data_IF_098214232460
#
_entry.id   IF_098214232460
#
_cell.length_a   1.000
_cell.length_b   1.000
_cell.length_c   1.000
_cell.angle_alpha   90.00
_cell.angle_beta   90.00
_cell.angle_gamma   90.00
#
_symmetry.space_group_name_H-M   'P 1'
#
loop_
_entity.id
_entity.type
_entity.pdbx_description
1 polymer ?
#
# COMPACT_ATOMS: atom_id res chain seq x y z
N UNK A 1 29.91 -13.42 -28.43
CA UNK A 1 30.34 -12.92 -27.40
C UNK A 1 29.73 -13.35 -26.00
N UNK A 2 30.99 -13.73 -25.57
CA UNK A 2 30.65 -14.37 -24.29
C UNK A 2 30.74 -13.67 -22.34
N UNK A 3 29.64 -14.18 -22.29
CA UNK A 3 29.13 -13.35 -20.78
C UNK A 3 30.32 -13.72 -19.71
N UNK A 4 30.81 -12.52 -19.41
CA UNK A 4 31.66 -12.64 -18.16
C UNK A 4 30.64 -12.59 -16.36
N UNK A 5 30.46 -14.24 -16.49
CA UNK A 5 29.63 -14.39 -15.82
C UNK A 5 30.96 -15.43 -15.33
N UNK A 6 32.13 -14.65 -14.36
CA UNK A 6 32.82 -15.11 -13.37
C UNK A 6 33.69 -14.18 -13.06
N UNK A 7 33.11 -13.19 -11.48
CA UNK A 7 34.10 -12.49 -10.82
C UNK A 7 34.43 -13.60 -9.91
N UNK A 8 35.96 -14.25 -9.88
CA UNK A 8 35.99 -15.18 -9.05
C UNK A 8 35.99 -15.10 -7.60
N UNK A 9 35.50 -16.04 -7.16
CA UNK A 9 35.85 -15.87 -5.57
C UNK A 9 37.66 -15.55 -5.16
N UNK A 10 37.46 -14.28 -5.08
CA UNK A 10 38.67 -13.46 -4.60
C UNK A 10 38.52 -14.10 -2.97
N UNK A 11 39.52 -14.78 -2.71
CA UNK A 11 40.10 -15.31 -1.45
C UNK A 11 40.01 -14.04 -0.49
N UNK A 12 38.93 -14.60 0.05
CA UNK A 12 38.23 -13.44 1.55
C UNK A 12 38.89 -13.46 2.55
N UNK A 13 39.94 -12.69 2.52
CA UNK A 13 40.99 -12.94 3.80
C UNK A 13 39.99 -12.63 4.90
N UNK A 14 40.36 -13.34 5.74
CA UNK A 14 39.34 -13.36 7.09
C UNK A 14 40.39 -12.42 8.36
N UNK A 15 40.24 -11.43 8.67
CA UNK A 15 40.74 -10.65 9.34
C UNK A 15 40.57 -10.70 10.45
N UNK A 16 41.45 -10.26 11.65
CA UNK A 16 40.75 -10.31 13.01
C UNK A 16 40.85 -8.76 13.56
N UNK A 17 39.89 -8.38 13.69
CA UNK A 17 39.37 -6.75 14.00
C UNK A 17 38.89 -6.64 15.32
N UNK A 18 39.49 -5.52 15.90
CA UNK A 18 39.24 -5.42 17.20
C UNK A 18 37.50 -4.69 17.16
N UNK A 19 37.12 -5.08 17.92
CA UNK A 19 35.46 -4.69 18.63
C UNK A 19 35.23 -3.13 18.24
N UNK A 20 36.52 -2.37 19.41
CA UNK A 20 36.40 -1.17 19.39
C UNK A 20 36.49 -0.43 17.99
N UNK A 21 37.16 -0.78 17.39
CA UNK A 21 37.11 -0.53 15.86
C UNK A 21 36.16 -0.24 15.07
N UNK A 22 34.81 -1.01 15.25
CA UNK A 22 34.00 -1.73 14.58
C UNK A 22 32.56 -1.02 14.88
N UNK A 23 31.73 -0.24 14.32
CA UNK A 23 30.42 0.36 14.31
C UNK A 23 29.29 -0.26 13.90
N UNK A 24 28.07 -0.53 14.41
CA UNK A 24 26.84 -0.65 14.10
C UNK A 24 26.42 -0.47 13.02
N UNK A 25 25.79 -1.05 12.22
CA UNK A 25 25.54 -1.05 10.92
C UNK A 25 24.16 0.46 10.96
N UNK A 26 24.65 1.27 10.35
CA UNK A 26 23.48 2.46 9.81
C UNK A 26 22.34 1.56 9.21
N UNK A 27 22.19 0.81 8.51
CA UNK A 27 21.67 0.48 7.27
C UNK A 27 20.59 -1.44 7.59
N UNK A 28 21.17 -1.44 8.98
CA UNK A 28 20.60 -2.77 9.93
C UNK A 28 18.92 -2.89 9.88
N UNK A 29 17.97 -3.01 9.51
CA UNK A 29 16.36 -2.99 8.99
C UNK A 29 15.81 -3.76 10.74
N UNK A 30 17.47 -4.32 11.09
CA UNK A 30 16.29 -5.42 12.53
C UNK A 30 16.68 -4.45 13.46
N UNK A 31 15.63 -3.41 14.44
CA UNK A 31 16.05 -2.25 14.97
C UNK A 31 16.22 -3.34 16.56
N UNK A 32 15.17 -4.42 16.91
CA UNK A 32 14.62 -5.29 17.88
C UNK A 32 15.74 -6.15 17.76
N UNK A 33 16.55 -6.96 18.83
CA UNK A 33 17.23 -8.26 19.52
C UNK A 33 16.91 -8.50 20.05
N UNK A 34 16.20 -9.94 20.30
CA UNK A 34 15.74 -10.75 21.39
C UNK A 34 17.12 -10.99 22.37
N UNK A 35 16.72 -10.67 23.37
CA UNK A 35 18.03 -10.30 24.46
C UNK A 35 18.14 -11.80 24.71
N UNK A 36 17.24 -12.77 24.65
CA UNK A 36 17.98 -14.18 25.34
C UNK A 36 18.43 -15.12 24.22
N UNK A 37 18.33 -14.79 22.98
CA UNK A 37 19.03 -15.22 22.23
C UNK A 37 20.37 -14.80 21.63
N UNK A 38 20.51 -13.45 22.07
CA UNK A 38 21.55 -13.22 22.20
C UNK A 38 22.72 -13.20 23.57
N UNK A 39 22.02 -13.12 24.11
CA UNK A 39 22.73 -13.84 25.54
C UNK A 39 23.16 -15.53 25.06
N UNK A 40 22.57 -16.53 24.55
CA UNK A 40 22.61 -17.59 23.95
C UNK A 40 23.58 -18.09 23.14
N UNK A 41 23.58 -16.95 22.26
CA UNK A 41 24.86 -16.49 21.31
C UNK A 41 26.40 -16.31 22.09
N UNK A 42 25.97 -15.41 23.03
CA UNK A 42 27.27 -14.97 23.48
C UNK A 42 27.96 -15.80 24.48
N UNK A 43 27.26 -16.71 25.03
CA UNK A 43 27.50 -18.22 25.50
C UNK A 43 28.16 -19.39 24.80
N UNK A 44 27.66 -19.00 23.32
CA UNK A 44 28.42 -20.20 22.62
C UNK A 44 29.79 -19.63 21.98
N UNK A 45 29.69 -18.44 21.81
CA UNK A 45 30.97 -17.85 21.44
C UNK A 45 31.92 -17.64 22.46
N UNK A 46 31.50 -17.22 24.31
CA UNK A 46 32.80 -17.73 24.79
C UNK A 46 33.60 -19.39 24.85
N UNK A 47 32.24 -20.55 24.26
CA UNK A 47 32.89 -21.73 24.17
C UNK A 47 34.10 -21.82 23.32
N UNK A 48 33.20 -21.71 21.69
CA UNK A 48 33.53 -21.92 20.35
C UNK A 48 34.29 -20.57 19.77
N UNK A 49 34.36 -19.50 20.00
CA UNK A 49 34.74 -18.54 19.34
C UNK A 49 33.14 -18.19 18.35
N UNK A 50 33.75 -17.07 17.50
CA UNK A 50 32.90 -16.80 16.49
C UNK A 50 33.08 -17.70 14.85
N UNK A 51 32.66 -18.81 14.64
CA UNK A 51 32.66 -19.65 13.53
C UNK A 51 32.48 -18.58 12.21
N UNK A 52 31.47 -17.93 12.07
CA UNK A 52 31.42 -17.38 10.87
C UNK A 52 31.79 -15.87 10.82
N UNK A 53 32.58 -15.70 9.92
CA UNK A 53 32.97 -14.21 10.00
C UNK A 53 31.86 -13.17 9.63
N UNK A 54 31.73 -11.86 10.34
CA UNK A 54 30.99 -10.87 9.99
C UNK A 54 31.79 -10.29 8.71
N UNK A 55 31.04 -9.13 7.98
CA UNK A 55 31.39 -8.64 7.08
C UNK A 55 31.52 -7.36 7.27
N UNK A 56 32.38 -6.59 7.21
CA UNK A 56 32.61 -4.97 7.30
C UNK A 56 33.37 -4.77 6.22
N UNK A 57 33.21 -3.03 6.49
CA UNK A 57 33.88 -1.84 5.19
C UNK A 57 34.40 -1.12 6.30
N UNK A 58 35.42 -0.66 5.76
CA UNK A 58 36.32 0.81 5.96
C UNK A 58 35.44 1.99 6.22
N UNK A 59 35.17 3.03 7.28
CA UNK A 59 34.14 3.68 7.14
C UNK A 59 35.02 5.09 6.33
N UNK A 60 34.89 6.00 5.81
CA UNK A 60 35.73 7.09 4.76
C UNK A 60 36.18 8.13 6.02
N UNK A 61 37.57 8.48 5.82
CA UNK A 61 38.24 9.55 6.94
C UNK A 61 38.57 8.79 8.25
N UNK A 62 37.82 7.82 8.68
CA UNK A 62 38.30 7.07 10.03
C UNK A 62 38.74 5.91 9.97
N UNK A 63 39.85 5.41 10.65
CA UNK A 63 40.55 3.85 10.76
C UNK A 63 39.67 3.14 11.39
N UNK A 64 38.40 3.28 11.48
CA UNK A 64 37.00 2.36 11.93
C UNK A 64 36.55 1.40 10.33
N UNK A 65 35.37 0.47 10.94
CA UNK A 65 34.88 -0.47 10.12
C UNK A 65 33.46 -0.22 10.43
N UNK A 66 32.35 -0.21 9.80
CA UNK A 66 30.96 -0.10 9.43
C UNK A 66 30.53 -1.43 8.69
N UNK A 67 29.82 -2.43 10.30
CA UNK A 67 29.33 -3.87 9.34
C UNK A 67 28.01 -3.07 8.77
N UNK A 68 28.49 -4.49 7.49
CA UNK A 68 27.84 -4.60 6.33
C UNK A 68 26.39 -5.47 6.92
N UNK A 69 27.39 -6.85 7.75
CA UNK A 69 26.01 -7.80 7.62
C UNK A 69 26.94 -8.84 9.19
N UNK A 70 25.72 -9.19 9.95
CA UNK A 70 26.54 -9.72 11.06
C UNK A 70 26.76 -9.19 12.55
N UNK A 71 25.58 -8.27 12.91
CA UNK A 71 25.45 -7.53 13.65
C UNK A 71 25.29 -8.03 15.44
N UNK A 72 24.59 -9.56 14.98
CA UNK A 72 23.95 -10.19 16.16
C UNK A 72 25.35 -10.66 16.78
N UNK A 73 26.32 -11.22 16.08
CA UNK A 73 27.85 -11.92 16.47
C UNK A 73 28.32 -10.78 16.59
N UNK A 74 28.23 -9.73 16.38
CA UNK A 74 29.17 -8.37 16.65
C UNK A 74 28.50 -8.23 18.46
N UNK A 75 27.74 -8.07 18.42
CA UNK A 75 26.85 -7.78 19.33
C UNK A 75 27.19 -8.88 20.80
N UNK A 76 27.02 -10.18 20.24
CA UNK A 76 27.09 -11.61 21.11
C UNK A 76 28.86 -11.16 21.67
N UNK A 77 29.61 -10.90 20.45
CA UNK A 77 31.21 -11.29 20.71
C UNK A 77 31.51 -10.35 21.72
N UNK A 78 30.67 -8.58 21.94
CA UNK A 78 30.81 -7.87 23.11
C UNK A 78 30.75 -8.29 24.12
N UNK A 79 28.88 -8.82 24.45
CA UNK A 79 28.53 -9.09 25.64
C UNK A 79 29.60 -10.75 26.25
N UNK A 80 30.14 -11.17 25.04
CA UNK A 80 30.99 -13.04 25.54
C UNK A 80 32.82 -12.64 25.95
N UNK A 81 32.80 -10.51 26.31
CA UNK A 81 33.75 -10.03 26.62
C UNK A 81 35.00 -10.66 25.50
N UNK A 82 34.67 -10.33 24.48
CA UNK A 82 36.15 -10.52 23.31
C UNK A 82 36.73 -9.22 23.01
N UNK A 83 37.76 -9.21 22.89
CA UNK A 83 38.10 -8.01 22.38
C UNK A 83 38.55 -7.65 20.67
N UNK A 84 38.25 -9.12 19.68
CA UNK A 84 38.50 -8.84 18.55
C UNK A 84 37.10 -10.25 18.04
N UNK A 85 36.86 -9.84 16.54
CA UNK A 85 36.06 -10.54 15.84
C UNK A 85 36.81 -10.90 14.26
N UNK A 86 36.49 -12.60 13.96
CA UNK A 86 36.87 -12.55 12.59
C UNK A 86 35.97 -11.60 11.68
N UNK A 87 36.15 -10.99 10.97
CA UNK A 87 35.82 -9.88 9.90
C UNK A 87 36.58 -10.36 8.26
N UNK A 88 35.29 -10.09 7.20
CA UNK A 88 35.82 -10.12 6.21
C UNK A 88 35.87 -8.62 5.53
N UNK A 89 36.66 -8.01 5.67
CA UNK A 89 37.09 -6.57 5.04
C UNK A 89 36.90 -6.50 3.52
N UNK A 90 35.83 -5.97 2.75
CA UNK A 90 34.98 -5.39 1.95
C UNK A 90 35.13 -3.80 1.42
N UNK A 91 36.06 -3.17 0.66
CA UNK A 91 35.69 -2.08 -0.09
C UNK A 91 34.40 -2.18 -0.79
N UNK A 92 33.38 -1.49 -0.40
CA UNK A 92 31.95 -1.03 -0.74
C UNK A 92 31.78 0.03 -0.55
N UNK A 93 31.00 1.03 -1.38
CA UNK A 93 30.31 2.09 -0.93
C UNK A 93 28.81 2.41 -0.09
N UNK A 94 28.49 3.39 0.61
CA UNK A 94 27.11 3.12 1.10
C UNK A 94 26.11 2.35 0.78
N UNK A 95 25.69 2.41 -0.64
CA UNK A 95 24.68 1.96 -1.42
C UNK A 95 24.88 0.52 -1.68
N UNK A 96 26.67 0.33 -1.86
CA UNK A 96 26.73 -1.46 -2.12
C UNK A 96 26.23 -2.21 -1.00
N UNK A 97 26.72 -1.11 -0.04
CA UNK A 97 26.82 -2.10 1.50
C UNK A 97 25.34 -2.38 2.02
N UNK A 98 24.74 -1.28 1.58
CA UNK A 98 23.21 -1.37 1.56
C UNK A 98 22.09 -2.41 1.33
N UNK A 99 22.47 -2.38 -0.20
CA UNK A 99 22.37 -3.30 -1.04
C UNK A 99 22.73 -4.97 -0.31
N UNK A 100 24.00 -4.88 -0.27
CA UNK A 100 24.48 -6.54 0.19
C UNK A 100 23.77 -6.91 1.29
N UNK A 101 23.09 -5.69 2.56
CA UNK A 101 22.97 -5.59 3.46
C UNK A 101 20.90 -6.20 3.62
N UNK A 102 20.75 -5.55 2.25
CA UNK A 102 19.27 -6.04 1.84
C UNK A 102 18.88 -7.31 1.75
N UNK A 103 20.01 -7.75 0.72
CA UNK A 103 20.29 -9.28 -0.33
C UNK A 103 20.07 -9.98 0.77
N UNK A 104 21.15 -10.39 1.86
CA UNK A 104 21.26 -11.13 2.80
C UNK A 104 20.08 -10.96 3.63
N UNK A 105 19.24 -10.23 4.43
CA UNK A 105 18.58 -9.95 4.83
C UNK A 105 17.37 -10.81 4.46
N UNK A 106 17.34 -10.95 2.92
CA UNK A 106 15.94 -11.35 2.21
C UNK A 106 16.21 -13.03 2.22
N UNK A 107 17.94 -13.37 2.41
CA UNK A 107 17.74 -14.82 2.37
C UNK A 107 17.97 -15.49 3.49
N UNK A 108 17.09 -15.16 4.39
CA UNK A 108 16.80 -15.43 5.57
C UNK A 108 15.20 -16.33 5.90
N UNK A 109 14.97 -17.22 6.13
CA UNK A 109 14.19 -18.34 6.50
C UNK A 109 12.80 -17.42 7.18
N UNK A 110 13.11 -16.70 7.75
CA UNK A 110 11.82 -15.77 8.76
C UNK A 110 11.19 -14.69 8.32
N UNK A 111 11.66 -13.74 7.03
CA UNK A 111 11.35 -12.84 6.37
C UNK A 111 9.96 -13.00 6.00
N UNK A 112 9.29 -11.71 6.36
CA UNK A 112 7.76 -11.61 6.52
C UNK A 112 7.71 -11.29 4.96
N UNK A 113 5.95 -11.33 4.48
CA UNK A 113 6.08 -11.01 3.26
C UNK A 113 5.86 -9.20 3.35
N UNK A 114 5.45 -8.27 4.31
CA UNK A 114 6.12 -6.93 4.09
C UNK A 114 7.22 -6.55 4.74
N UNK A 115 8.28 -7.45 5.19
CA UNK A 115 9.59 -7.17 4.78
C UNK A 115 10.37 -7.19 3.84
N UNK A 116 10.11 -8.31 3.13
CA UNK A 116 10.02 -8.96 1.42
C UNK A 116 9.49 -7.54 0.62
N UNK A 117 8.13 -6.94 1.19
CA UNK A 117 7.87 -5.56 -0.01
C UNK A 117 8.65 -4.80 0.33
N UNK A 118 9.49 -4.12 1.53
CA UNK A 118 9.74 -3.27 1.79
C UNK A 118 11.40 -3.08 1.19
N UNK A 119 11.71 -4.62 1.00
CA UNK A 119 13.17 -4.56 0.85
C UNK A 119 13.41 -4.68 -0.86
N UNK A 120 12.28 -5.08 -1.27
CA UNK A 120 12.40 -5.42 -2.85
C UNK A 120 11.98 -3.99 -3.39
N UNK A 121 11.57 -2.90 -2.63
CA UNK A 121 11.09 -1.86 -3.14
C UNK A 121 11.92 -0.67 -2.88
N UNK A 122 13.11 -0.90 -1.57
CA UNK A 122 14.28 -0.47 -1.51
C UNK A 122 15.46 -0.40 -2.52
N UNK A 123 15.37 -2.16 -3.17
CA UNK A 123 15.95 -2.24 -3.95
C UNK A 123 15.98 -1.89 -5.74
N UNK A 124 15.05 -1.28 -5.99
CA UNK A 124 13.91 -0.68 -7.10
C UNK A 124 14.68 0.69 -6.83
N UNK A 125 14.11 1.48 -5.97
CA UNK A 125 14.06 2.78 -5.66
C UNK A 125 16.18 3.45 -5.66
N UNK A 126 16.93 2.34 -5.45
CA UNK A 126 18.08 2.50 -5.88
C UNK A 126 18.30 2.89 -7.14
N UNK A 127 17.57 2.14 -8.18
CA UNK A 127 17.87 2.47 -9.71
C UNK A 127 18.68 1.08 -10.22
N UNK A 128 19.26 0.50 -9.40
CA UNK A 128 20.13 -0.61 -9.94
C UNK A 128 19.71 -1.60 -10.21
N UNK A 129 18.42 -1.94 -9.65
CA UNK A 129 17.36 -3.03 -10.10
C UNK A 129 16.23 -3.12 -10.66
N UNK A 130 15.81 -4.33 -11.57
CA UNK A 130 13.84 -4.31 -11.83
C UNK A 130 13.68 -5.57 -11.39
N UNK A 131 11.86 -5.47 -11.43
CA UNK A 131 11.58 -6.73 -11.28
C UNK A 131 12.07 -8.04 -11.63
N UNK A 132 12.57 -7.72 -12.75
CA UNK A 132 13.15 -8.91 -13.55
C UNK A 132 14.05 -9.00 -13.35
N UNK A 133 15.79 -8.18 -12.58
CA UNK A 133 16.68 -8.94 -12.41
C UNK A 133 16.51 -8.94 -10.56
N UNK A 134 15.53 -8.99 -10.02
CA UNK A 134 15.06 -9.39 -8.47
C UNK A 134 14.44 -10.63 -8.98
N UNK A 135 13.83 -11.00 -9.36
CA UNK A 135 13.52 -12.03 -9.62
C UNK A 135 14.48 -13.09 -9.93
N UNK A 136 15.31 -12.78 -10.77
CA UNK A 136 16.40 -13.80 -11.24
C UNK A 136 17.45 -14.06 -9.85
N UNK A 137 18.05 -12.36 -9.51
CA UNK A 137 18.91 -12.77 -7.75
C UNK A 137 18.06 -13.28 -7.07
N UNK A 138 16.73 -13.80 -7.00
CA UNK A 138 16.29 -14.09 -5.74
C UNK A 138 15.69 -15.66 -6.09
N UNK A 139 15.37 -15.99 -7.49
CA UNK A 139 15.19 -17.23 -7.87
C UNK A 139 14.07 -17.50 -8.05
N UNK A 140 13.12 -16.03 -8.12
CA UNK A 140 11.49 -16.05 -8.15
C UNK A 140 10.82 -16.03 -9.44
N UNK A 141 9.75 -16.22 -9.64
CA UNK A 141 8.82 -15.31 -11.17
C UNK A 141 8.74 -13.89 -10.87
N UNK A 142 8.69 -12.99 -11.60
CA UNK A 142 8.27 -11.34 -11.84
C UNK A 142 6.91 -11.45 -11.24
N UNK A 143 5.93 -12.18 -11.15
CA UNK A 143 4.69 -12.17 -10.51
C UNK A 143 4.86 -12.12 -9.12
N UNK A 144 5.35 -13.11 -8.36
CA UNK A 144 5.55 -13.20 -7.12
C UNK A 144 6.55 -11.89 -6.68
N UNK A 145 7.75 -11.27 -7.41
CA UNK A 145 7.95 -9.38 -6.98
C UNK A 145 7.17 -8.39 -6.90
N UNK A 146 6.14 -8.75 -8.00
CA UNK A 146 5.13 -7.76 -8.04
C UNK A 146 4.01 -7.80 -7.16
N UNK A 147 3.93 -9.37 -7.13
CA UNK A 147 2.54 -8.89 -5.61
C UNK A 147 2.94 -8.71 -4.25
N UNK A 148 4.47 -8.73 -3.84
CA UNK A 148 5.40 -8.68 -3.19
C UNK A 148 5.09 -7.31 -3.28
N UNK A 149 5.60 -6.22 -3.73
CA UNK A 149 5.31 -4.94 -4.23
C UNK A 149 4.09 -4.11 -3.83
N UNK A 150 3.53 -5.47 -4.16
CA UNK A 150 2.09 -4.57 -3.88
C UNK A 150 1.85 -4.08 -2.56
N UNK A 151 2.53 -4.59 -1.44
CA UNK A 151 2.09 -4.64 0.12
C UNK A 151 2.71 -3.70 0.80
N UNK A 152 3.96 -2.71 -0.15
CA UNK A 152 3.59 -1.24 0.52
C UNK A 152 3.18 -0.56 0.16
N UNK A 153 1.37 -0.60 -0.40
CA UNK A 153 0.70 -0.07 -0.31
C UNK A 153 -0.71 -0.34 0.69
N UNK A 154 -0.46 -1.08 1.78
CA UNK A 154 -0.79 -2.00 2.74
C UNK A 154 -0.32 -0.66 4.11
N UNK A 155 -2.08 -0.42 4.58
CA UNK A 155 -1.91 0.68 5.83
C UNK A 155 -1.00 -0.82 6.47
N UNK A 156 -1.17 0.26 8.32
CA UNK A 156 0.61 -0.38 8.59
C UNK A 156 -0.92 -1.80 9.89
N UNK A 157 -2.06 -1.19 9.58
CA UNK A 157 -3.01 -2.31 10.94
C UNK A 157 -2.88 -3.61 9.98
N UNK A 158 -2.92 -3.55 8.15
CA UNK A 158 -3.83 -5.28 7.47
C UNK A 158 -2.14 -5.43 7.45
N UNK A 159 -1.13 -4.95 7.33
CA UNK A 159 0.50 -4.90 7.36
C UNK A 159 1.06 -6.25 8.09
N UNK A 160 0.13 -5.45 9.44
CA UNK A 160 0.62 -6.49 10.80
C UNK A 160 -0.21 -7.43 10.69
N UNK A 161 -1.41 -7.71 10.31
CA UNK A 161 -2.43 -9.00 9.93
C UNK A 161 -1.83 -9.73 8.96
N UNK A 162 -1.24 -9.20 8.20
CA UNK A 162 -0.44 -10.13 6.91
C UNK A 162 0.98 -10.90 7.76
N UNK A 163 1.59 -10.24 8.33
CA UNK A 163 2.95 -10.64 9.18
C UNK A 163 2.69 -11.42 10.12
N UNK A 164 1.12 -11.32 11.09
CA UNK A 164 0.72 -12.10 11.96
C UNK A 164 0.15 -13.26 11.51
N UNK A 165 0.14 -13.72 9.85
CA UNK A 165 -0.51 -15.24 9.72
C UNK A 165 -1.88 -14.72 9.77
N UNK A 166 -2.54 -13.51 10.16
CA UNK A 166 -4.26 -13.46 10.64
C UNK A 166 -5.11 -13.40 9.53
N UNK A 167 -4.22 -13.33 8.28
CA UNK A 167 -4.83 -13.03 7.27
C UNK A 167 -3.89 -13.46 6.20
N UNK A 168 -4.76 -14.14 4.95
CA UNK A 168 -3.91 -14.48 3.49
C UNK A 168 -3.04 -13.90 2.86
N UNK A 169 -1.91 -14.02 2.09
CA UNK A 169 -1.11 -13.02 1.35
C UNK A 169 -2.18 -12.93 0.01
N UNK A 170 -3.31 -13.36 -0.35
CA UNK A 170 -4.28 -13.49 -1.30
C UNK A 170 -4.81 -12.87 -1.28
N UNK A 171 -5.84 -12.15 0.58
CA UNK A 171 -6.44 -11.27 1.04
C UNK A 171 -5.99 -9.77 1.01
N UNK A 172 -4.88 -9.68 1.13
CA UNK A 172 -3.89 -8.72 1.24
C UNK A 172 -3.81 -8.27 -0.26
N UNK A 173 -3.53 -9.32 -1.07
CA UNK A 173 -3.30 -8.76 -2.49
C UNK A 173 -4.69 -8.05 -2.96
N UNK A 174 -6.15 -8.54 -2.62
CA UNK A 174 -7.31 -8.12 -3.17
C UNK A 174 -7.63 -6.79 -2.53
N UNK A 175 -7.31 -6.74 -0.80
CA UNK A 175 -7.09 -5.31 -0.33
C UNK A 175 -6.33 -4.33 -0.40
N UNK A 176 -5.02 -4.00 -0.78
CA UNK A 176 -3.99 -3.36 -1.83
C UNK A 176 -4.31 -2.88 -2.68
N UNK A 177 -5.25 -3.25 -3.54
CA UNK A 177 -5.82 -2.40 -4.64
C UNK A 177 -6.83 -1.36 -4.35
N UNK A 178 -7.22 -0.92 -2.41
CA UNK A 178 -7.90 0.05 -2.82
C UNK A 178 -6.99 1.18 -2.01
N UNK A 179 -7.44 2.52 -2.10
CA UNK A 179 -6.96 3.34 -1.26
C UNK A 179 -7.10 3.06 0.30
N UNK A 180 -6.13 3.81 0.73
CA UNK A 180 -5.90 3.72 2.33
C UNK A 180 -7.33 4.15 2.98
N UNK A 181 -8.16 5.05 2.68
CA UNK A 181 -9.84 5.25 3.26
C UNK A 181 -10.39 3.79 3.15
N UNK A 182 -10.84 3.04 2.58
CA UNK A 182 -11.44 2.08 1.97
C UNK A 182 -10.49 0.54 2.84
N UNK A 183 -9.18 0.68 2.86
CA UNK A 183 -8.10 0.19 3.75
C UNK A 183 -8.68 -0.07 5.13
N UNK A 184 -8.51 1.36 5.40
CA UNK A 184 -9.30 2.06 6.68
C UNK A 184 -10.05 1.11 7.32
N UNK A 185 -11.43 1.53 6.34
CA UNK A 185 -12.94 1.12 6.97
C UNK A 185 -12.83 0.09 6.71
N UNK A 186 -12.49 -1.20 5.78
CA UNK A 186 -12.52 -2.63 5.84
C UNK A 186 -11.65 -3.03 7.31
N UNK A 187 -10.25 -2.55 7.66
CA UNK A 187 -9.76 -2.59 9.03
C UNK A 187 -10.76 -2.58 10.13
N UNK A 188 -11.33 -0.95 10.38
CA UNK A 188 -12.37 -1.21 11.46
C UNK A 188 -13.40 -1.88 11.41
N UNK A 189 -14.00 -1.70 10.40
CA UNK A 189 -15.46 -2.96 10.28
C UNK A 189 -15.67 -4.65 10.76
N UNK A 190 -14.25 -4.57 9.91
CA UNK A 190 -14.51 -6.15 9.76
C UNK A 190 -12.80 -6.64 9.84
N UNK A 191 -11.87 -6.70 9.96
CA UNK A 191 -10.68 -7.03 10.30
C UNK A 191 -10.18 -6.52 11.81
N UNK A 192 -10.64 -6.11 12.47
CA UNK A 192 -10.24 -5.46 13.71
C UNK A 192 -10.78 -6.56 14.78
N UNK A 193 -11.79 -6.99 14.61
CA UNK A 193 -12.05 -8.15 15.62
C UNK A 193 -11.92 -9.23 14.95
N UNK A 194 -11.36 -10.38 15.98
CA UNK A 194 -11.31 -11.83 15.55
C UNK A 194 -13.11 -12.48 16.00
N UNK A 195 -13.21 -13.11 15.25
CA UNK A 195 -14.74 -13.89 15.94
C UNK A 195 -15.93 -13.81 15.82
N UNK A 196 -16.25 -12.15 15.46
CA UNK A 196 -17.52 -11.28 15.09
C UNK A 196 -18.14 -11.97 14.03
N UNK A 197 -18.99 -11.98 14.40
CA UNK A 197 -20.32 -12.20 12.58
C UNK A 197 -19.89 -11.39 11.75
N UNK A 198 -19.12 -10.20 11.78
CA UNK A 198 -19.17 -9.36 10.66
C UNK A 198 -17.78 -9.31 10.28
N UNK A 199 -17.23 -10.28 10.64
CA UNK A 199 -15.31 -10.62 10.67
C UNK A 199 -15.01 -11.23 9.55
N UNK A 200 -14.02 -10.57 8.74
CA UNK A 200 -13.65 -11.29 7.25
C UNK A 200 -12.29 -11.95 7.38
N UNK A 201 -11.63 -12.19 8.78
CA UNK A 201 -10.62 -13.01 8.88
C UNK A 201 -10.51 -14.30 8.19
N UNK A 202 -10.28 -15.24 7.92
CA UNK A 202 -10.42 -16.24 7.67
C UNK A 202 -11.49 -16.94 6.34
N UNK A 203 -11.89 -15.54 5.34
CA UNK A 203 -13.14 -15.82 4.39
C UNK A 203 -11.44 -15.57 3.24
N UNK A 204 -11.85 -16.45 1.76
CA UNK A 204 -11.40 -16.68 0.47
C UNK A 204 -10.92 -14.94 -0.07
N UNK A 205 -10.15 -15.04 -0.91
CA UNK A 205 -9.54 -13.82 -1.40
C UNK A 205 -10.62 -13.01 -2.15
N UNK A 206 -11.70 -14.12 -2.86
CA UNK A 206 -12.99 -13.42 -4.23
C UNK A 206 -13.68 -13.14 -3.35
N UNK A 207 -14.32 -13.77 -2.06
CA UNK A 207 -15.38 -13.37 -1.17
C UNK A 207 -14.92 -12.04 -0.86
N UNK A 208 -13.48 -11.70 0.05
CA UNK A 208 -13.42 -10.11 0.13
C UNK A 208 -13.49 -9.07 -0.86
N UNK A 209 -13.04 -9.65 -1.97
CA UNK A 209 -13.09 -8.73 -3.19
C UNK A 209 -14.22 -7.92 -3.24
N UNK A 210 -15.31 -9.43 -3.90
CA UNK A 210 -17.13 -8.76 -4.07
C UNK A 210 -16.92 -8.13 -2.95
N UNK A 211 -17.39 -8.35 -1.36
CA UNK A 211 -17.78 -7.66 -0.92
C UNK A 211 -17.28 -5.94 -0.14
N UNK A 212 -15.61 -6.09 -0.78
CA UNK A 212 -15.09 -4.52 -0.76
C UNK A 212 -16.17 -3.67 -1.82
N UNK A 213 -15.89 -4.52 -3.27
CA UNK A 213 -16.87 -3.45 -4.29
C UNK A 213 -18.13 -3.73 -3.94
N UNK A 214 -18.68 -4.31 -3.27
CA UNK A 214 -20.38 -3.92 -2.97
C UNK A 214 -20.60 -2.83 -1.81
N UNK A 215 -19.90 -3.04 -0.61
CA UNK A 215 -20.07 -2.09 0.21
C UNK A 215 -18.93 -0.76 0.17
N UNK A 216 -17.95 -0.60 -0.54
CA UNK A 216 -17.02 0.21 -0.12
C UNK A 216 -16.49 1.15 -1.98
N UNK A 217 -17.47 0.46 -2.25
CA UNK A 217 -17.42 1.49 -4.07
C UNK A 217 -18.71 1.65 -4.49
N UNK A 218 -18.78 2.11 -5.64
CA UNK A 218 -19.86 2.79 -6.13
C UNK A 218 -20.09 2.57 -7.69
N UNK A 219 -21.31 1.71 -8.00
CA UNK A 219 -21.47 1.47 -9.29
C UNK A 219 -21.75 3.41 -10.15
N UNK A 220 -20.67 3.22 -11.45
CA UNK A 220 -21.04 3.91 -11.91
C UNK A 220 -22.12 4.20 -12.78
N UNK A 221 -22.51 2.97 -13.01
CA UNK A 221 -23.82 2.96 -14.00
C UNK A 221 -25.25 4.25 -13.35
N UNK A 222 -24.98 4.18 -12.42
CA UNK A 222 -25.65 5.65 -11.84
C UNK A 222 -25.98 6.73 -11.41
N UNK A 223 -24.77 7.43 -12.44
CA UNK A 223 -23.92 8.21 -12.73
C UNK A 223 -24.40 8.90 -13.86
N UNK A 224 -24.79 10.48 -14.28
CA UNK A 224 -24.93 10.59 -15.74
C UNK A 224 -23.72 11.70 -16.06
N UNK A 225 -22.66 11.95 -15.19
CA UNK A 225 -21.75 13.02 -15.82
C UNK A 225 -20.59 12.04 -17.44
N UNK A 226 -19.90 12.69 -17.92
CA UNK A 226 -19.34 11.95 -18.86
C UNK A 226 -17.67 10.97 -18.41
N UNK A 227 -18.16 10.08 -18.34
CA UNK A 227 -17.14 8.83 -17.52
C UNK A 227 -15.96 8.21 -18.85
N UNK A 228 -15.49 8.98 -19.41
CA UNK A 228 -14.74 8.82 -20.89
C UNK A 228 -13.23 8.63 -19.91
N UNK A 229 -12.95 9.47 -18.85
CA UNK A 229 -12.16 9.22 -17.55
C UNK A 229 -11.73 8.15 -17.43
N UNK A 230 -13.36 8.10 -16.79
CA UNK A 230 -13.29 7.06 -15.58
C UNK A 230 -12.53 5.66 -16.29
N UNK A 231 -13.03 5.24 -17.57
CA UNK A 231 -13.00 4.19 -18.54
C UNK A 231 -11.10 3.59 -18.51
N UNK A 232 -10.10 4.79 -18.13
CA UNK A 232 -9.06 4.36 -17.91
C UNK A 232 -8.30 4.49 -16.49
N UNK A 233 -9.40 4.78 -15.88
CA UNK A 233 -8.80 5.62 -14.65
C UNK A 233 -8.40 3.85 -13.72
N UNK A 234 -7.19 4.38 -12.87
CA UNK A 234 -6.71 3.13 -11.71
C UNK A 234 -7.77 3.18 -10.69
N UNK A 235 -8.52 4.07 -10.33
CA UNK A 235 -9.78 3.91 -9.34
C UNK A 235 -11.01 2.68 -9.84
N UNK A 236 -11.13 2.57 -10.89
CA UNK A 236 -12.07 1.49 -11.98
C UNK A 236 -11.77 0.12 -11.40
N UNK A 237 -13.04 -0.37 -10.75
CA UNK A 237 -12.66 -1.55 -10.37
C UNK A 237 -12.27 -2.33 -11.58
N UNK A 238 -13.26 -2.02 -12.90
CA UNK A 238 -12.97 -2.76 -14.07
C UNK A 238 -11.33 -2.43 -14.74
N UNK A 239 -10.71 -1.85 -14.41
CA UNK A 239 -9.42 -2.01 -14.80
C UNK A 239 -8.24 -2.60 -13.67
N UNK A 240 -8.64 -3.29 -12.60
CA UNK A 240 -8.44 -3.81 -11.34
C UNK A 240 -8.55 -5.56 -11.83
N UNK A 241 -9.08 -5.38 -12.62
CA UNK A 241 -9.73 -6.56 -13.34
C UNK A 241 -8.95 -7.47 -14.14
N UNK A 242 -8.47 -8.71 -14.41
CA UNK A 242 -7.92 -9.50 -15.98
C UNK A 242 -8.92 -9.66 -16.41
N UNK A 243 -9.79 -9.48 -16.52
CA UNK A 243 -11.47 -9.48 -17.34
C UNK A 243 -12.22 -8.32 -16.90
N UNK A 244 -12.62 -7.40 -18.00
CA UNK A 244 -13.59 -6.38 -17.52
C UNK A 244 -14.83 -7.07 -17.87
N UNK A 245 -15.46 -6.78 -16.80
CA UNK A 245 -17.16 -6.61 -16.88
C UNK A 245 -17.62 -5.74 -17.96
N UNK A 246 -18.94 -6.07 -18.88
CA UNK A 246 -19.05 -5.22 -19.85
C UNK A 246 -19.87 -3.94 -19.28
N UNK A 247 -20.12 -3.47 -18.16
CA UNK A 247 -20.46 -2.49 -17.70
C UNK A 247 -19.68 -0.92 -17.55
N UNK A 248 -19.68 -0.24 -16.75
CA UNK A 248 -19.09 0.96 -16.60
C UNK A 248 -18.00 0.76 -15.44
N UNK A 249 -18.28 -0.26 -14.79
CA UNK A 249 -17.20 -0.68 -13.31
C UNK A 249 -17.87 0.28 -12.08
N UNK A 250 -17.35 -0.12 -11.16
CA UNK A 250 -17.15 0.56 -9.73
C UNK A 250 -16.36 1.74 -9.16
N UNK A 251 -16.63 2.70 -8.83
CA UNK A 251 -15.39 3.80 -8.72
C UNK A 251 -14.98 3.87 -7.43
N UNK A 252 -13.69 3.58 -6.72
CA UNK A 252 -13.64 3.34 -5.72
C UNK A 252 -12.74 4.37 -4.84
N UNK A 253 -12.90 5.68 -5.68
CA UNK A 253 -12.21 7.18 -5.64
C UNK A 253 -13.28 7.81 -5.58
N UNK A 254 -13.82 7.84 -3.87
CA UNK A 254 -15.67 8.54 -3.55
C UNK A 254 -15.17 10.02 -3.69
N UNK A 255 -14.02 10.52 -3.18
CA UNK A 255 -14.00 12.08 -3.64
C UNK A 255 -14.13 12.43 -4.79
N UNK A 256 -13.63 11.79 -6.24
CA UNK A 256 -13.42 12.00 -7.24
C UNK A 256 -14.84 12.00 -7.44
N UNK A 257 -15.36 10.78 -7.20
CA UNK A 257 -16.91 10.48 -7.43
C UNK A 257 -17.92 11.98 -7.43
N UNK A 258 -17.69 12.03 -5.83
CA UNK A 258 -18.54 13.35 -5.41
C UNK A 258 -18.57 14.34 -6.55
N UNK A 259 -17.34 14.85 -6.47
CA UNK A 259 -16.66 16.23 -7.40
C UNK A 259 -17.33 16.24 -8.74
N UNK A 260 -17.17 14.71 -9.07
CA UNK A 260 -17.40 14.93 -10.93
C UNK A 260 -18.83 14.57 -11.25
N UNK A 261 -19.78 13.94 -10.04
CA UNK A 261 -21.40 14.44 -9.81
C UNK A 261 -21.61 15.29 -9.59
N UNK A 262 -20.98 16.38 -8.86
CA UNK A 262 -21.29 17.80 -7.93
C UNK A 262 -21.26 18.65 -9.16
N UNK A 263 -20.28 18.82 -10.35
CA UNK A 263 -19.82 19.21 -11.20
C UNK A 263 -21.03 19.57 -12.38
N UNK A 264 -21.19 17.88 -12.78
CA UNK A 264 -22.41 17.34 -13.76
C UNK A 264 -23.69 17.88 -13.25
N UNK A 265 -24.32 17.86 -11.73
CA UNK A 265 -25.80 18.57 -11.45
C UNK A 265 -25.37 20.07 -11.43
N UNK A 266 -24.16 20.84 -11.07
CA UNK A 266 -24.33 22.47 -11.09
C UNK A 266 -24.40 22.58 -12.40
N UNK A 267 -23.62 22.01 -13.58
CA UNK A 267 -23.90 22.48 -15.26
C UNK A 267 -25.08 22.13 -15.59
N UNK A 268 -25.85 20.81 -15.22
CA UNK A 268 -27.51 20.24 -15.32
C UNK A 268 -28.21 21.48 -15.02
N UNK A 269 -28.25 22.09 -13.97
CA UNK A 269 -28.76 22.86 -13.15
C UNK A 269 -28.94 24.12 -13.62
N UNK A 270 -27.67 24.55 -14.17
CA UNK A 270 -27.76 26.26 -15.06
C UNK A 270 -28.06 25.84 -16.29
N UNK A 271 -28.08 24.65 -16.66
CA UNK A 271 -28.96 24.48 -18.40
C UNK A 271 -30.19 24.88 -18.37
N UNK A 272 -30.82 24.27 -17.22
CA UNK A 272 -32.39 23.85 -16.77
C UNK A 272 -32.49 25.51 -16.88
N UNK A 273 -32.21 26.29 -15.86
CA UNK A 273 -32.23 27.47 -15.52
C UNK A 273 -32.63 28.51 -16.74
N UNK A 274 -30.96 28.17 -17.46
CA UNK A 274 -31.20 28.93 -19.09
C UNK A 274 -32.67 28.91 -20.02
N UNK A 275 -32.34 27.76 -20.18
CA UNK A 275 -33.43 27.33 -21.05
C UNK A 275 -35.30 27.33 -21.09
N UNK A 276 -35.29 27.18 -19.25
CA UNK A 276 -36.43 27.44 -18.59
C UNK A 276 -36.51 28.76 -17.68
N UNK A 277 -36.52 30.10 -17.73
CA UNK A 277 -36.21 30.76 -16.68
C UNK A 277 -37.68 30.72 -15.58
N UNK A 278 -38.57 30.42 -16.05
CA UNK A 278 -39.86 29.86 -14.78
C UNK A 278 -39.91 28.85 -13.64
N UNK A 279 -38.76 28.35 -13.72
CA UNK A 279 -38.35 27.20 -12.86
C UNK A 279 -37.43 27.33 -11.81
N UNK A 280 -37.97 27.08 -10.84
CA UNK A 280 -37.24 27.43 -9.63
C UNK A 280 -36.51 25.81 -9.11
N UNK A 281 -34.86 26.47 -8.66
CA UNK A 281 -34.30 25.04 -8.16
C UNK A 281 -34.53 24.94 -6.77
N UNK A 282 -34.66 23.67 -6.17
CA UNK A 282 -35.34 22.87 -4.92
C UNK A 282 -34.90 22.22 -4.78
N UNK A 283 -34.22 22.39 -3.19
CA UNK A 283 -33.90 20.92 -2.34
C UNK A 283 -34.78 19.83 -1.65
N UNK A 284 -34.61 18.67 -1.65
CA UNK A 284 -35.15 18.12 -1.02
C UNK A 284 -34.56 17.80 0.53
N UNK A 285 -35.11 17.92 1.41
CA UNK A 285 -34.17 17.90 2.99
C UNK A 285 -33.22 16.37 3.26
N UNK A 286 -33.77 15.76 2.67
CA UNK A 286 -33.13 13.86 2.80
C UNK A 286 -31.90 13.78 1.99
N UNK A 287 -32.15 14.26 0.60
CA UNK A 287 -31.42 13.60 -0.45
C UNK A 287 -30.22 14.77 -1.45
N UNK A 288 -30.49 15.67 -1.05
CA UNK A 288 -30.02 16.90 -1.65
C UNK A 288 -28.54 16.89 -1.57
N UNK A 289 -27.97 16.76 -2.51
CA UNK A 289 -26.25 17.50 -2.39
C UNK A 289 -26.05 18.68 -2.05
N UNK A 290 -25.55 18.53 -0.78
CA UNK A 290 -25.74 20.19 -0.13
C UNK A 290 -24.55 20.48 -0.96
N UNK A 291 -23.01 20.43 -1.33
CA UNK A 291 -22.07 20.88 -1.97
C UNK A 291 -22.49 21.40 -3.04
N UNK A 292 -23.69 21.29 -3.81
CA UNK A 292 -24.26 20.71 -5.34
C UNK A 292 -24.85 22.62 -4.85
N UNK A 293 -25.84 22.71 -3.83
CA UNK A 293 -26.29 23.72 -3.22
C UNK A 293 -25.95 24.89 -2.41
N UNK A 294 -24.30 24.92 -2.28
CA UNK A 294 -23.45 25.78 -1.94
C UNK A 294 -23.12 26.27 -2.82
N UNK A 295 -22.71 25.60 -3.81
CA UNK A 295 -22.14 26.35 -5.16
C UNK A 295 -22.88 27.05 -5.86
N UNK A 296 -24.18 26.68 -6.33
CA UNK A 296 -25.12 27.08 -7.01
C UNK A 296 -25.83 28.37 -6.19
N UNK A 297 -25.70 28.73 -4.93
CA UNK A 297 -25.86 29.83 -4.04
C UNK A 297 -24.89 30.91 -4.00
N UNK A 298 -23.58 30.41 -3.82
CA UNK A 298 -22.18 30.64 -4.19
C UNK A 298 -22.24 31.36 -5.68
N UNK A 299 -22.60 30.92 -6.72
CA UNK A 299 -23.40 31.52 -8.36
C UNK A 299 -24.35 32.68 -8.21
N UNK A 300 -24.88 32.71 -7.16
CA UNK A 300 -25.76 33.45 -6.93
C UNK A 300 -27.62 33.39 -7.22
N UNK A 301 -27.75 31.67 -7.57
CA UNK A 301 -28.52 30.92 -7.52
C UNK A 301 -29.46 30.92 -6.53
N UNK A 302 -31.23 31.11 -6.30
CA UNK A 302 -31.61 30.94 -5.00
C UNK A 302 -32.04 29.08 -5.34
N UNK A 303 -31.84 29.05 -4.30
CA UNK A 303 -32.18 27.43 -4.22
C UNK A 303 -33.71 26.89 -2.77
N UNK A 304 -34.82 26.60 -3.21
CA UNK A 304 -35.85 26.73 -2.19
C UNK A 304 -35.87 25.13 -1.51
N UNK A 305 -35.83 25.21 -0.41
CA UNK A 305 -36.30 24.07 0.52
C UNK A 305 -37.84 23.42 0.74
N UNK A 306 -38.15 22.18 -0.03
CA UNK A 306 -39.02 22.06 0.20
C UNK A 306 -39.50 20.57 1.18
N UNK A 307 -40.78 20.92 1.79
CA UNK A 307 -40.74 20.11 2.61
C UNK A 307 -41.91 18.91 2.44
N UNK A 308 -41.58 17.56 2.37
CA UNK A 308 -42.45 16.68 1.48
C UNK A 308 -43.66 16.43 2.43
N UNK A 309 -44.36 17.41 3.20
CA UNK A 309 -45.69 17.65 3.64
C UNK A 309 -46.60 18.96 2.88
N UNK A 310 -45.33 19.96 2.46
CA UNK A 310 -45.95 20.66 1.76
C UNK A 310 -46.54 20.34 0.31
N UNK A 311 -47.41 20.42 -0.08
CA UNK A 311 -48.03 19.79 -1.50
C UNK A 311 -47.90 21.36 -2.41
N UNK A 312 -46.90 20.85 -3.00
CA UNK A 312 -46.80 21.99 -4.27
C UNK A 312 -48.20 22.73 -4.76
N UNK A 313 -48.18 24.05 -4.39
CA UNK A 313 -49.28 25.35 -4.89
C UNK A 313 -49.41 24.94 -6.14
N UNK A 314 -50.24 23.87 -7.47
CA UNK A 314 -50.44 24.37 -8.17
C UNK A 314 -49.00 23.66 -9.07
N UNK A 315 -48.18 22.95 -9.06
CA UNK A 315 -47.73 22.22 -10.43
C UNK A 315 -48.34 21.92 -11.38
N UNK A 316 -48.80 22.71 -12.19
CA UNK A 316 -49.05 22.37 -13.47
C UNK A 316 -49.16 21.01 -13.58
N UNK A 317 -49.63 19.80 -14.16
CA UNK A 317 -49.33 17.99 -14.49
C UNK A 317 -48.74 18.15 -15.12
N UNK A 318 -47.17 18.13 -14.97
CA UNK A 318 -46.12 18.06 -16.21
C UNK A 318 -45.26 19.63 -15.97
N UNK A 319 -43.89 19.61 -15.36
CA UNK A 319 -43.02 18.44 -15.94
C UNK A 319 -42.62 17.39 -14.40
N UNK A 320 -42.32 16.21 -14.40
CA UNK A 320 -42.07 15.28 -13.33
C UNK A 320 -40.32 15.93 -13.28
N UNK A 321 -40.40 16.38 -11.88
CA UNK A 321 -39.01 16.79 -11.55
C UNK A 321 -38.01 15.97 -11.91
N UNK A 322 -37.05 16.50 -12.61
CA UNK A 322 -35.99 15.85 -13.03
C UNK A 322 -35.29 15.59 -11.11
N UNK A 323 -34.93 14.04 -10.83
CA UNK A 323 -34.20 14.11 -9.61
C UNK A 323 -32.88 14.26 -10.10
N UNK A 324 -32.10 15.17 -9.72
CA UNK A 324 -30.85 15.12 -9.73
C UNK A 324 -29.63 14.23 -9.03
N UNK A 325 -30.44 13.04 -8.23
CA UNK A 325 -29.38 12.02 -8.09
C UNK A 325 -29.88 11.10 -9.22
N UNK A 326 -31.34 10.73 -9.48
CA UNK A 326 -31.57 9.60 -10.52
C UNK A 326 -32.33 10.19 -11.59
N UNK A 327 -32.19 10.89 -12.10
CA UNK A 327 -33.50 11.64 -13.47
C UNK A 327 -33.79 10.22 -14.15
N UNK A 328 -33.40 9.20 -14.45
CA UNK A 328 -34.32 8.26 -15.39
C UNK A 328 -35.14 7.53 -14.12
N UNK A 329 -34.89 7.04 -12.95
CA UNK A 329 -35.42 6.50 -11.95
C UNK A 329 -37.09 6.80 -11.70
N UNK A 330 -36.51 8.63 -11.26
CA UNK A 330 -38.03 9.84 -10.63
C UNK A 330 -38.25 10.76 -12.09
N UNK A 331 -38.41 10.33 -13.31
CA UNK A 331 -38.73 11.28 -13.95
C UNK A 331 -40.02 10.37 -14.87
N UNK A 332 -40.38 9.13 -14.34
CA UNK A 332 -41.64 8.62 -14.85
C UNK A 332 -42.90 9.21 -14.19
#
# INVERSE_FOLDING_TARGET
MKTKANQSAAERNITMVALADIQPSGFNPRKRFDETSLYELAESIKQQGVLQPITVRPVDGTDRYGIVFGERRYRASVIAGRNEIPAIVTELSDEEAEEMAITENLQRKDVTPVEEAAAYQRLIESGRHTVQTLAQLFGKNENYIRTRLKFTALIPEIAALLDADEITISVAAEICRYGEDIQREVYEKHLQEEGTYNSWRGLKAADVARRIEQNFTTDLQYYRFDKTECATCAHNTNNLLLFRDGGCGHCANRTCLAEMNASYLMERAVQIMRNQPEVSLCRDRYTTNETVVERLTASGYEVETLDRYTAFPSCPKEPKAENFNDPERYGE
#
